data_IF_811195408164
#
_entry.id   IF_811195408164
#
_cell.length_a   1.000
_cell.length_b   1.000
_cell.length_c   1.000
_cell.angle_alpha   90.00
_cell.angle_beta   90.00
_cell.angle_gamma   90.00
#
_symmetry.space_group_name_H-M   'P 1'
#
loop_
_entity.id
_entity.type
_entity.pdbx_description
1 polymer ?
#
# COMPACT_ATOMS: atom_id res chain seq x y z
N UNK A 1 26.24 6.48 18.86
CA UNK A 1 25.06 7.23 19.03
C UNK A 1 24.89 7.63 17.95
N UNK A 2 24.30 7.22 16.82
CA UNK A 2 24.09 8.17 15.37
C UNK A 2 22.06 8.59 15.40
N UNK A 3 22.40 9.93 15.37
CA UNK A 3 21.54 10.78 15.46
C UNK A 3 21.38 11.24 13.97
N UNK A 4 20.52 10.22 13.67
CA UNK A 4 20.11 10.58 11.82
C UNK A 4 19.05 11.49 11.50
N UNK A 5 19.42 12.59 11.33
CA UNK A 5 18.11 14.09 10.76
C UNK A 5 17.28 13.32 10.03
N UNK A 6 16.28 13.12 10.62
CA UNK A 6 14.36 13.24 10.47
C UNK A 6 14.03 14.28 9.10
N UNK A 7 14.83 13.72 7.93
CA UNK A 7 14.42 15.11 6.84
C UNK A 7 13.11 15.06 6.74
N UNK A 8 12.49 16.10 6.55
CA UNK A 8 10.59 15.55 6.12
C UNK A 8 10.27 15.53 4.32
N UNK A 9 10.10 14.43 4.16
CA UNK A 9 10.65 13.56 3.32
C UNK A 9 8.96 13.86 2.46
N UNK A 10 8.51 14.53 1.90
CA UNK A 10 7.29 14.54 1.22
C UNK A 10 7.59 13.89 -0.10
N UNK A 11 6.72 13.59 -1.10
CA UNK A 11 6.63 13.01 -2.59
C UNK A 11 5.34 13.48 -2.49
N UNK A 12 5.42 15.13 -3.53
CA UNK A 12 3.97 15.35 -4.30
C UNK A 12 3.58 14.99 -5.26
N UNK A 13 4.04 14.12 -6.12
CA UNK A 13 3.56 13.23 -7.07
C UNK A 13 2.90 11.80 -6.35
N UNK A 14 3.26 11.18 -5.65
CA UNK A 14 2.45 10.27 -5.03
C UNK A 14 1.36 10.66 -4.14
N UNK A 15 1.25 12.03 -3.79
CA UNK A 15 0.76 12.94 -2.30
C UNK A 15 -0.94 13.10 -3.45
N UNK A 16 -0.44 13.77 -4.89
CA UNK A 16 -1.96 14.01 -5.83
C UNK A 16 -1.82 12.83 -6.33
N UNK A 17 -1.39 11.85 -6.49
CA UNK A 17 -2.13 10.38 -7.35
C UNK A 17 -2.66 9.46 -6.14
N UNK A 18 -2.35 9.59 -4.84
CA UNK A 18 -2.89 9.35 -3.86
C UNK A 18 -4.33 9.97 -3.28
N UNK A 19 -4.53 11.08 -3.19
CA UNK A 19 -5.22 11.93 -3.27
C UNK A 19 -6.43 11.85 -4.25
N UNK A 20 -6.12 11.98 -5.43
CA UNK A 20 -6.91 11.28 -6.83
C UNK A 20 -7.62 10.07 -6.41
N UNK A 21 -7.03 9.03 -6.09
CA UNK A 21 -7.39 7.86 -6.11
C UNK A 21 -8.69 7.98 -4.65
N UNK A 22 -8.12 8.67 -3.80
CA UNK A 22 -9.11 8.33 -2.46
C UNK A 22 -10.63 9.05 -2.69
N UNK A 23 -10.16 9.95 -3.91
CA UNK A 23 -11.47 10.97 -3.88
C UNK A 23 -12.10 9.84 -5.37
N UNK A 24 -11.79 9.30 -6.40
CA UNK A 24 -12.37 8.44 -7.33
C UNK A 24 -12.94 7.34 -6.37
N UNK A 25 -12.41 7.01 -5.50
CA UNK A 25 -13.00 5.57 -4.27
C UNK A 25 -14.06 6.41 -3.58
N UNK A 26 -14.66 7.62 -3.41
CA UNK A 26 -15.49 8.00 -2.41
C UNK A 26 -16.35 8.47 -3.48
N UNK A 27 -16.14 9.03 -4.33
CA UNK A 27 -17.67 9.44 -6.03
C UNK A 27 -17.84 8.24 -6.27
N UNK A 28 -17.20 7.20 -6.61
CA UNK A 28 -17.74 5.83 -6.80
C UNK A 28 -18.73 5.64 -6.03
N UNK A 29 -18.68 5.39 -4.55
CA UNK A 29 -19.25 4.85 -3.48
C UNK A 29 -20.33 5.47 -3.81
N UNK A 30 -20.29 6.84 -3.32
CA UNK A 30 -21.46 7.94 -3.67
C UNK A 30 -22.59 7.49 -4.51
N UNK A 31 -22.28 7.68 -5.78
CA UNK A 31 -22.64 7.05 -6.96
C UNK A 31 -23.77 5.72 -6.87
N UNK A 32 -23.37 5.24 -6.11
CA UNK A 32 -23.88 3.48 -6.14
C UNK A 32 -24.67 3.58 -4.50
N UNK A 33 -24.60 4.77 -4.03
CA UNK A 33 -25.12 4.66 -2.58
C UNK A 33 -24.55 3.76 -1.24
N UNK A 34 -23.00 3.53 -1.33
CA UNK A 34 -22.19 2.95 -0.52
C UNK A 34 -22.13 3.74 0.08
N UNK A 35 -21.83 3.03 1.68
CA UNK A 35 -21.20 3.62 2.97
C UNK A 35 -19.51 2.90 2.46
N UNK A 36 -18.71 3.11 2.15
CA UNK A 36 -17.53 2.25 2.28
C UNK A 36 -16.34 3.72 3.61
N UNK A 37 -14.99 3.01 4.00
CA UNK A 37 -14.21 3.68 4.99
C UNK A 37 -12.92 4.04 3.58
N UNK A 38 -12.40 4.60 3.58
CA UNK A 38 -10.91 4.84 2.76
C UNK A 38 -10.13 5.59 3.66
N UNK A 39 -8.29 5.32 3.63
CA UNK A 39 -7.52 5.90 4.01
C UNK A 39 -6.53 5.80 3.32
N UNK A 40 -5.75 6.95 3.35
CA UNK A 40 -4.75 7.43 3.11
C UNK A 40 -3.67 7.27 3.89
N UNK A 41 -2.21 6.27 3.63
CA UNK A 41 -1.63 6.11 4.90
C UNK A 41 -0.39 6.37 4.53
N UNK A 42 0.77 6.54 4.88
CA UNK A 42 2.07 7.04 4.69
C UNK A 42 3.30 7.04 6.19
N UNK A 43 4.55 6.59 5.73
CA UNK A 43 5.31 6.50 6.77
C UNK A 43 5.99 7.68 7.46
N UNK A 44 5.22 8.75 6.52
CA UNK A 44 5.98 10.21 6.72
C UNK A 44 5.11 11.33 6.93
N UNK A 45 5.38 12.21 8.04
CA UNK A 45 4.52 13.38 8.43
C UNK A 45 4.47 14.18 7.91
N UNK A 46 5.09 14.54 6.97
CA UNK A 46 5.78 15.64 6.22
C UNK A 46 4.70 15.75 4.77
N UNK A 47 4.38 14.04 4.52
CA UNK A 47 3.69 13.46 3.52
C UNK A 47 2.34 13.41 4.13
N UNK A 48 1.86 13.17 5.59
CA UNK A 48 0.76 13.46 6.08
C UNK A 48 0.17 15.01 6.20
N UNK A 49 1.19 15.64 6.38
CA UNK A 49 1.07 17.52 5.97
C UNK A 49 0.36 17.31 4.51
N UNK A 50 0.90 17.31 3.53
CA UNK A 50 0.24 17.18 1.96
C UNK A 50 -0.45 16.89 1.79
N UNK A 51 -1.36 15.61 2.33
CA UNK A 51 -2.10 14.68 1.66
C UNK A 51 -3.30 15.36 2.45
N UNK A 52 -3.38 15.60 3.74
CA UNK A 52 -3.99 16.52 4.51
C UNK A 52 -4.63 17.84 3.71
N UNK A 53 -3.84 18.20 2.87
CA UNK A 53 -4.09 19.72 2.50
C UNK A 53 -4.95 19.50 0.98
N UNK A 54 -4.49 18.15 0.13
CA UNK A 54 -4.88 18.00 -1.36
C UNK A 54 -6.41 17.37 -0.70
N UNK A 55 -6.89 16.68 0.19
CA UNK A 55 -7.83 16.37 0.78
C UNK A 55 -9.13 16.77 1.44
N UNK A 56 -8.70 17.83 1.75
CA UNK A 56 -9.18 19.19 2.56
C UNK A 56 -10.99 18.95 2.53
N UNK A 57 -11.09 18.77 0.95
CA UNK A 57 -12.53 18.68 0.35
C UNK A 57 -13.23 17.58 0.43
N UNK A 58 -12.33 16.50 1.06
CA UNK A 58 -13.00 15.41 0.90
C UNK A 58 -12.82 14.62 2.47
N UNK A 59 -13.42 15.26 3.41
CA UNK A 59 -13.24 15.20 4.83
C UNK A 59 -13.84 13.57 5.74
N UNK A 60 -14.36 12.92 4.38
CA UNK A 60 -14.57 11.02 4.66
C UNK A 60 -13.35 10.48 4.56
N UNK A 61 -11.93 10.80 3.97
CA UNK A 61 -11.36 10.03 3.61
C UNK A 61 -9.98 10.05 5.04
N UNK A 62 -9.64 9.50 5.94
CA UNK A 62 -9.00 9.45 6.76
C UNK A 62 -7.51 9.75 6.26
N UNK A 63 -6.42 10.60 6.70
CA UNK A 63 -5.07 10.58 6.31
C UNK A 63 -4.31 10.09 7.55
N UNK A 64 -3.30 9.45 7.81
CA UNK A 64 -2.84 8.96 8.80
C UNK A 64 -1.17 8.49 8.48
N UNK A 65 -0.50 8.25 9.75
CA UNK A 65 0.75 7.62 9.86
C UNK A 65 0.48 6.38 9.99
N UNK A 66 1.31 5.18 9.39
CA UNK A 66 1.55 4.14 9.49
C UNK A 66 1.80 3.89 10.86
N UNK A 67 3.25 4.18 11.33
CA UNK A 67 3.38 4.32 12.83
C UNK A 67 2.60 4.23 14.12
N UNK A 68 1.63 5.56 13.60
CA UNK A 68 0.61 5.84 14.70
C UNK A 68 -0.43 5.11 14.36
N UNK A 69 -0.78 4.94 13.18
CA UNK A 69 -2.40 3.94 13.47
C UNK A 69 -2.13 2.82 13.64
N UNK A 70 -2.81 2.63 14.85
CA UNK A 70 -2.79 1.03 15.72
C UNK A 70 -4.24 1.26 15.97
N UNK A 71 -4.84 0.02 15.31
CA UNK A 71 -5.81 -0.98 15.77
C UNK A 71 -7.33 -0.07 14.52
N UNK A 72 -7.14 0.60 13.69
CA UNK A 72 -8.02 0.82 12.81
C UNK A 72 -8.08 0.39 11.48
N UNK A 73 -9.22 -0.55 10.61
CA UNK A 73 -9.19 -1.28 10.09
C UNK A 73 -10.08 -0.04 8.25
N UNK A 74 -9.90 -0.31 7.61
CA UNK A 74 -10.41 0.63 6.50
C UNK A 74 -10.98 -0.56 5.12
N UNK A 75 -11.87 -0.22 4.55
CA UNK A 75 -12.23 -0.61 3.44
C UNK A 75 -11.46 -0.49 2.58
N UNK A 76 -11.00 0.77 2.17
CA UNK A 76 -10.18 0.80 1.01
C UNK A 76 -8.76 0.98 1.63
N UNK A 77 -7.76 1.15 1.23
CA UNK A 77 -6.39 2.09 2.22
C UNK A 77 -5.65 2.46 0.70
N UNK A 78 -4.92 3.53 0.99
CA UNK A 78 -4.00 3.98 -0.28
C UNK A 78 -2.45 3.90 0.45
N UNK A 79 -1.69 3.67 0.34
CA UNK A 79 -0.32 3.64 0.74
C UNK A 79 1.01 4.15 0.01
N UNK A 80 1.04 5.60 0.58
CA UNK A 80 2.12 6.04 -0.12
C UNK A 80 3.86 5.97 0.60
N UNK A 81 4.55 5.75 -0.14
CA UNK A 81 6.07 5.20 0.09
C UNK A 81 6.89 6.33 0.46
N UNK A 82 6.84 7.19 -0.67
CA UNK A 82 7.69 8.26 -0.75
C UNK A 82 8.82 7.89 -0.89
N UNK A 83 9.39 7.00 -0.77
CA UNK A 83 10.76 6.68 -0.78
C UNK A 83 11.62 6.61 -2.41
N UNK A 84 12.22 7.30 -2.50
CA UNK A 84 12.64 7.16 -3.82
C UNK A 84 14.63 6.73 -3.57
N UNK A 85 15.07 5.05 -3.26
CA UNK A 85 16.73 5.52 -3.55
C UNK A 85 17.17 3.93 -4.46
N UNK A 86 18.35 4.06 -4.86
CA UNK A 86 18.56 3.18 -5.98
C UNK A 86 19.35 2.07 -5.22
N UNK A 87 19.92 3.06 -4.07
CA UNK A 87 21.55 2.09 -3.15
C UNK A 87 21.01 2.46 -2.04
N UNK A 88 20.88 1.84 -0.81
CA UNK A 88 20.57 1.85 0.58
C UNK A 88 19.36 1.38 1.55
N UNK A 89 19.32 1.55 2.88
CA UNK A 89 18.24 0.92 3.27
C UNK A 89 17.06 1.95 3.15
N UNK A 90 15.86 0.96 3.41
CA UNK A 90 14.64 1.84 2.82
C UNK A 90 13.89 2.31 4.35
N UNK A 91 14.84 2.15 5.64
CA UNK A 91 14.49 2.78 6.65
C UNK A 91 12.84 2.31 7.32
N UNK A 92 12.38 2.86 8.16
CA UNK A 92 10.93 2.41 8.20
C UNK A 92 10.14 1.92 7.56
N UNK A 93 10.07 2.57 6.11
CA UNK A 93 9.07 2.00 5.10
C UNK A 93 9.78 0.14 4.70
N UNK A 94 11.00 -0.37 5.36
CA UNK A 94 11.61 -1.48 4.88
C UNK A 94 11.33 -2.34 5.79
N UNK A 95 10.62 -1.84 7.12
CA UNK A 95 10.71 -2.52 8.37
C UNK A 95 9.18 -3.55 8.44
N UNK A 96 9.56 -4.67 8.44
CA UNK A 96 8.91 -5.41 8.24
C UNK A 96 7.53 -5.74 9.39
N UNK A 97 7.29 -5.20 10.13
CA UNK A 97 6.52 -5.01 11.05
C UNK A 97 5.52 -3.64 11.11
N UNK A 98 6.29 -2.53 10.52
CA UNK A 98 5.21 -1.70 9.82
C UNK A 98 4.82 -1.93 8.56
N UNK A 99 5.51 -2.70 8.02
CA UNK A 99 5.06 -3.24 6.48
C UNK A 99 3.49 -4.43 6.56
N UNK A 100 3.26 -5.05 7.85
CA UNK A 100 2.35 -5.80 7.89
C UNK A 100 1.53 -4.86 8.81
N UNK A 101 1.35 -3.95 9.76
CA UNK A 101 0.86 -3.10 10.11
C UNK A 101 0.24 -2.05 8.95
N UNK A 102 0.86 -1.93 7.81
CA UNK A 102 -0.11 -0.66 7.04
C UNK A 102 -1.06 -2.35 5.97
N UNK A 103 -0.39 -3.26 5.78
CA UNK A 103 -1.16 -3.93 4.48
C UNK A 103 -2.62 -4.40 5.24
N UNK A 104 -2.46 -4.72 6.07
CA UNK A 104 -3.30 -5.39 6.91
C UNK A 104 -4.46 -4.22 7.38
N UNK A 105 -4.39 -2.86 7.07
CA UNK A 105 -5.42 -2.14 7.56
C UNK A 105 -6.41 -1.90 6.33
N UNK A 106 -5.94 -2.62 5.30
CA UNK A 106 -7.06 -2.95 4.33
C UNK A 106 -8.37 -3.89 4.37
N UNK A 107 -9.19 -4.16 4.26
CA UNK A 107 -10.46 -4.86 4.18
C UNK A 107 -10.71 -5.50 3.19
N UNK A 108 -11.02 -4.82 1.98
CA UNK A 108 -11.42 -4.62 0.85
C UNK A 108 -10.10 -4.50 -0.51
N UNK A 109 -10.15 -3.69 -0.44
CA UNK A 109 -8.33 -2.89 -1.13
C UNK A 109 -7.47 -2.24 -0.87
N UNK A 110 -6.54 -2.72 -1.39
CA UNK A 110 -5.10 -1.59 -1.15
C UNK A 110 -4.66 -1.42 -2.73
N UNK A 111 -3.99 -0.34 -2.49
CA UNK A 111 -3.26 0.50 -3.30
C UNK A 111 -2.07 1.08 -2.66
N UNK A 112 -0.97 0.54 -3.45
CA UNK A 112 0.29 0.61 -3.24
C UNK A 112 0.83 1.69 -3.78
N UNK A 113 1.50 2.65 -3.88
CA UNK A 113 2.01 4.40 -4.52
C UNK A 113 3.57 4.29 -3.96
N UNK A 114 4.41 3.87 -4.90
CA UNK A 114 6.29 4.05 -4.66
C UNK A 114 6.61 3.53 -6.18
N UNK A 115 7.72 3.61 -5.58
CA UNK A 115 9.00 3.45 -6.47
C UNK A 115 9.30 1.92 -6.29
N UNK A 116 8.47 0.82 -7.47
CA UNK A 116 8.97 -1.32 -7.44
C UNK A 116 10.48 -1.21 -7.28
N UNK A 117 11.28 -0.47 -7.77
CA UNK A 117 12.67 -1.18 -7.88
C UNK A 117 13.07 -0.50 -6.54
N UNK A 118 12.97 0.47 -6.01
CA UNK A 118 13.14 1.05 -4.37
C UNK A 118 12.68 0.12 -3.46
N UNK A 119 11.39 -0.07 -3.69
CA UNK A 119 10.45 -1.44 -2.46
C UNK A 119 11.68 -2.92 -2.63
N UNK A 120 11.56 -3.14 -3.85
CA UNK A 120 12.14 -5.02 -3.56
C UNK A 120 13.22 -4.74 -3.05
N UNK A 121 14.21 -3.91 -2.58
CA UNK A 121 15.34 -3.88 -2.04
C UNK A 121 14.95 -4.82 -0.09
N UNK A 122 13.69 -4.23 -0.04
CA UNK A 122 12.72 -5.30 1.18
C UNK A 122 11.88 -6.25 0.46
N UNK A 123 12.40 -7.89 1.60
CA UNK A 123 12.02 -8.80 1.08
C UNK A 123 10.19 -9.00 1.15
N UNK A 124 9.60 -8.52 2.20
CA UNK A 124 8.14 -8.55 1.82
C UNK A 124 7.64 -7.35 1.17
N UNK A 125 8.28 -6.17 0.36
CA UNK A 125 7.72 -5.40 -0.72
C UNK A 125 8.00 -6.30 -1.60
N UNK A 126 8.89 -6.75 -2.07
CA UNK A 126 9.41 -7.43 -3.23
C UNK A 126 8.51 -8.60 -3.64
N UNK A 127 8.21 -9.70 -2.44
CA UNK A 127 6.74 -10.71 -2.11
C UNK A 127 5.40 -10.00 -2.52
N UNK A 128 5.18 -8.90 -2.39
CA UNK A 128 3.73 -8.40 -2.50
C UNK A 128 4.17 -8.02 -3.83
N UNK A 129 4.87 -7.29 -4.45
CA UNK A 129 5.14 -7.08 -5.63
C UNK A 129 5.08 -8.09 -7.38
N UNK A 130 5.89 -9.10 -6.61
CA UNK A 130 5.77 -10.49 -7.70
C UNK A 130 4.15 -11.07 -7.89
N UNK A 131 3.67 -11.05 -6.61
CA UNK A 131 2.18 -11.44 -6.46
C UNK A 131 0.90 -11.13 -7.22
N UNK A 132 1.44 -9.39 -7.20
CA UNK A 132 0.82 -8.61 -8.05
C UNK A 132 1.27 -8.53 -9.44
N UNK A 133 1.90 -8.85 -10.00
CA UNK A 133 2.70 -9.23 -11.22
C UNK A 133 2.20 -10.04 -11.73
N UNK A 134 1.68 -11.53 -10.82
CA UNK A 134 1.68 -12.86 -11.26
C UNK A 134 -0.14 -12.60 -11.71
N UNK A 135 -0.77 -12.25 -10.68
CA UNK A 135 -2.22 -11.63 -11.20
C UNK A 135 -2.79 -11.26 -11.88
N UNK A 136 -1.96 -10.64 -12.81
CA UNK A 136 -1.98 -9.52 -14.09
C UNK A 136 -3.27 -8.24 -13.32
N UNK A 137 -2.76 -7.99 -12.04
CA UNK A 137 -3.47 -7.28 -10.96
C UNK A 137 -2.79 -5.61 -10.85
N UNK A 138 -1.72 -5.54 -11.98
CA UNK A 138 -0.64 -4.69 -11.71
C UNK A 138 -0.78 -3.82 -12.76
N UNK A 139 -1.08 -2.28 -12.44
CA UNK A 139 -1.35 -1.54 -13.56
C UNK A 139 0.17 -0.78 -13.27
N UNK A 140 1.01 -0.92 -14.23
CA UNK A 140 2.64 -0.14 -14.10
C UNK A 140 1.95 1.12 -14.81
N UNK A 141 1.75 2.04 -13.72
CA UNK A 141 1.50 3.87 -13.93
C UNK A 141 3.39 4.33 -13.82
N UNK A 142 4.13 4.29 -14.79
CA UNK A 142 5.66 4.92 -14.27
C UNK A 142 5.42 5.93 -13.20
N UNK A 143 6.49 6.24 -11.78
CA UNK A 143 7.15 5.20 -11.90
C UNK A 143 6.47 4.30 -10.15
N UNK A 144 5.14 4.84 -10.62
CA UNK A 144 4.70 4.16 -9.10
C UNK A 144 3.83 3.20 -9.52
N UNK A 145 4.03 1.78 -8.84
CA UNK A 145 2.94 1.02 -8.42
C UNK A 145 1.88 1.08 -7.97
N UNK A 146 0.60 0.63 -8.39
CA UNK A 146 -0.70 0.89 -8.17
C UNK A 146 -1.18 -1.17 -7.96
N UNK A 147 -1.15 -1.53 -7.24
CA UNK A 147 -2.17 -2.57 -6.94
C UNK A 147 -3.79 -2.25 -6.71
N UNK A 148 -4.19 -2.18 -7.56
CA UNK A 148 -5.87 -2.87 -7.63
C UNK A 148 -6.29 -3.88 -7.69
N UNK A 149 -6.52 -3.67 -6.14
CA UNK A 149 -7.52 -4.86 -5.67
C UNK A 149 -9.03 -4.77 -6.09
N UNK A 150 -9.52 -4.33 -6.60
CA UNK A 150 -10.76 -4.05 -7.39
C UNK A 150 -10.51 -4.98 -8.58
N UNK A 151 -9.60 -5.06 -9.03
CA UNK A 151 -9.60 -6.18 -10.15
C UNK A 151 -9.70 -7.46 -9.39
N UNK A 152 -8.76 -7.82 -8.47
CA UNK A 152 -8.85 -8.90 -7.32
C UNK A 152 -10.13 -9.25 -7.02
N UNK A 153 -11.20 -8.28 -6.18
CA UNK A 153 -12.54 -8.63 -5.94
C UNK A 153 -13.57 -9.00 -6.81
N UNK A 154 -13.34 -8.49 -7.85
CA UNK A 154 -14.27 -8.59 -9.31
C UNK A 154 -14.23 -9.52 -9.44
N UNK A 155 -12.87 -10.43 -9.53
CA UNK A 155 -12.56 -11.92 -10.06
C UNK A 155 -13.00 -12.79 -8.47
N UNK A 156 -12.88 -12.65 -7.64
CA UNK A 156 -13.64 -13.14 -6.41
C UNK A 156 -14.85 -13.30 -6.47
N UNK A 157 -15.77 -12.32 -6.54
CA UNK A 157 -17.28 -11.90 -6.70
C UNK A 157 -17.71 -12.75 -7.81
N UNK A 158 -17.18 -13.08 -8.57
CA UNK A 158 -17.14 -13.83 -10.10
C UNK A 158 -17.26 -15.44 -9.78
N UNK A 159 -16.12 -15.52 -9.23
CA UNK A 159 -15.93 -16.81 -8.82
C UNK A 159 -16.40 -17.56 -7.77
N UNK A 160 -17.10 -16.65 -6.46
CA UNK A 160 -17.85 -17.28 -5.37
C UNK A 160 -17.18 -17.91 -4.96
N UNK A 161 -15.96 -17.09 -4.51
CA UNK A 161 -15.26 -18.17 -3.04
C UNK A 161 -14.82 -16.31 -2.48
N UNK A 162 -15.01 -16.42 -1.40
CA UNK A 162 -14.83 -15.46 -0.67
C UNK A 162 -12.99 -15.78 -0.15
N UNK A 163 -12.14 -15.31 -0.80
CA UNK A 163 -10.82 -16.01 -0.78
C UNK A 163 -10.25 -14.80 0.09
N UNK A 164 -10.10 -14.98 1.50
CA UNK A 164 -8.75 -14.45 2.48
C UNK A 164 -7.91 -13.46 1.87
N UNK A 165 -7.83 -12.08 2.38
CA UNK A 165 -6.52 -11.15 1.92
C UNK A 165 -5.23 -12.42 2.29
N UNK A 166 -4.24 -12.45 2.09
CA UNK A 166 -3.35 -13.30 1.79
C UNK A 166 -2.79 -13.21 3.27
N UNK A 167 -2.41 -14.38 4.06
CA UNK A 167 -1.67 -14.10 5.54
C UNK A 167 -0.50 -13.77 4.90
N UNK A 168 0.28 -12.74 4.55
CA UNK A 168 1.53 -12.47 4.59
C UNK A 168 2.43 -12.67 6.06
N UNK A 169 1.80 -12.64 6.89
CA UNK A 169 2.39 -13.21 8.50
C UNK A 169 3.52 -14.68 8.56
N UNK A 170 2.82 -15.69 7.62
CA UNK A 170 3.72 -16.91 7.33
C UNK A 170 4.41 -16.88 6.44
N UNK A 171 5.06 -15.85 6.08
CA UNK A 171 6.37 -15.56 5.29
C UNK A 171 7.63 -15.36 5.82
N UNK A 172 7.75 -15.68 7.20
CA UNK A 172 8.84 -15.56 8.23
C UNK A 172 9.08 -16.92 8.86
N UNK A 173 9.38 -17.94 7.74
CA UNK A 173 10.46 -18.84 8.47
C UNK A 173 11.52 -19.07 7.43
N UNK A 174 12.51 -19.35 7.07
CA UNK A 174 13.50 -19.58 6.51
C UNK A 174 13.79 -20.77 5.97
N UNK A 175 13.70 -20.75 4.60
CA UNK A 175 13.80 -22.26 4.09
C UNK A 175 14.46 -22.05 2.69
N UNK A 176 15.41 -22.37 2.14
CA UNK A 176 16.13 -22.59 1.08
C UNK A 176 15.46 -23.04 0.18
N UNK A 177 15.10 -22.54 -0.82
CA UNK A 177 14.21 -23.02 -2.01
C UNK A 177 15.41 -24.16 -2.69
N UNK A 178 15.18 -25.57 -2.23
CA UNK A 178 15.90 -26.52 -3.67
C UNK A 178 14.71 -26.91 -4.47
N UNK A 179 15.29 -26.67 -6.10
CA UNK A 179 14.50 -27.09 -7.01
C UNK A 179 14.77 -28.46 -7.51
N UNK A 180 13.13 -29.44 -7.06
CA UNK A 180 13.47 -30.39 -8.18
C UNK A 180 12.42 -30.77 -8.95
N UNK A 181 12.62 -30.84 -10.33
CA UNK A 181 11.96 -31.29 -11.46
C UNK A 181 11.51 -32.72 -10.79
N UNK A 182 10.22 -32.44 -11.57
CA UNK A 182 9.36 -34.23 -11.93
C UNK A 182 8.96 -33.40 -13.14
N UNK A 183 9.15 -34.31 -14.43
CA UNK A 183 9.36 -35.30 -14.92
C UNK A 183 10.54 -35.34 -16.41
#
# INVERSE_FOLDING_TARGET
TATSNTRSQFNTGEAQRAAELAKDIVEKAQEQDMKVSVAVLTWYNAQVMQLVKLLRDVPSVTVGNVVNSQGAEYDYVILSTVRRTYRGPLGVVGNTHFFNVAVTRARHGLCIIGEATTLRIAEAWGAIIDLCQHEDTVSQVKPNLVVDFDAYLRRCIRSGTPSEVPDLTSCTSGGEATWTQDV
#
